data_IF_463650261551
#
_entry.id   IF_463650261551
#
_cell.length_a   1.000
_cell.length_b   1.000
_cell.length_c   1.000
_cell.angle_alpha   90.00
_cell.angle_beta   90.00
_cell.angle_gamma   90.00
#
_symmetry.space_group_name_H-M   'P 1'
#
loop_
_entity.id
_entity.type
_entity.pdbx_description
1 polymer ?
#
# COMPACT_ATOMS: atom_id res chain seq x y z
N UNK A 1 -1.38 -10.74 -25.18
CA UNK A 1 -1.39 -9.35 -24.43
C UNK A 1 -0.84 -9.37 -23.53
N UNK A 2 0.57 -8.73 -23.51
CA UNK A 2 1.29 -8.15 -22.26
C UNK A 2 1.26 -7.04 -21.55
N UNK A 3 0.47 -7.51 -20.48
CA UNK A 3 0.10 -6.44 -19.44
C UNK A 3 1.87 -5.56 -19.19
N UNK A 4 1.60 -4.46 -19.40
CA UNK A 4 2.88 -3.13 -19.45
C UNK A 4 2.94 -2.95 -17.58
N UNK A 5 3.86 -3.88 -17.44
CA UNK A 5 4.66 -3.27 -15.98
C UNK A 5 4.12 -2.02 -15.82
N UNK A 6 4.29 -1.30 -14.76
CA UNK A 6 4.23 0.22 -14.72
C UNK A 6 5.48 0.24 -14.60
N UNK A 7 6.35 1.14 -15.71
CA UNK A 7 7.57 1.97 -16.26
C UNK A 7 7.97 2.85 -14.49
N UNK A 8 9.49 3.04 -14.65
CA UNK A 8 10.03 3.18 -13.83
C UNK A 8 9.24 4.92 -13.15
N UNK A 9 8.69 5.62 -14.26
CA UNK A 9 8.27 6.96 -14.30
C UNK A 9 6.89 6.89 -14.13
N UNK A 10 5.81 5.63 -14.23
CA UNK A 10 4.74 5.73 -14.03
C UNK A 10 4.71 5.52 -12.32
N UNK A 11 5.59 4.73 -11.38
CA UNK A 11 5.56 4.33 -10.27
C UNK A 11 6.05 5.38 -9.25
N UNK A 12 6.33 6.67 -10.14
CA UNK A 12 7.28 7.72 -9.38
C UNK A 12 6.07 8.45 -9.18
N UNK A 13 4.98 8.94 -10.27
CA UNK A 13 4.13 9.49 -10.29
C UNK A 13 2.99 9.07 -9.22
N UNK A 14 2.75 7.18 -9.18
CA UNK A 14 2.05 6.84 -8.17
C UNK A 14 1.99 7.21 -6.93
N UNK A 15 3.75 7.19 -6.63
CA UNK A 15 4.38 7.42 -5.56
C UNK A 15 3.96 8.77 -4.68
N UNK A 16 4.11 10.03 -5.24
CA UNK A 16 3.21 11.45 -5.25
C UNK A 16 1.79 11.50 -5.00
N UNK A 17 1.50 10.89 -6.16
CA UNK A 17 0.16 10.92 -5.77
C UNK A 17 -0.68 10.03 -4.65
N UNK A 18 0.21 9.27 -4.14
CA UNK A 18 0.20 8.45 -2.54
C UNK A 18 0.71 9.31 -1.28
N UNK A 19 1.60 10.37 -1.65
CA UNK A 19 2.26 11.30 -0.56
C UNK A 19 1.03 12.28 -0.37
N UNK A 20 0.77 12.87 -1.28
CA UNK A 20 0.27 13.62 -1.19
C UNK A 20 -1.61 13.90 -0.72
N UNK A 21 -2.00 12.50 -0.44
CA UNK A 21 -3.21 11.82 -0.75
C UNK A 21 -3.54 11.08 0.95
N UNK A 22 -2.29 10.76 1.33
CA UNK A 22 -2.07 9.74 2.50
C UNK A 22 -1.19 10.03 3.33
N UNK A 23 -0.55 11.18 3.24
CA UNK A 23 0.66 11.40 5.08
C UNK A 23 -0.39 12.62 5.32
N UNK A 24 -0.21 12.38 7.14
CA UNK A 24 -0.53 12.80 8.03
C UNK A 24 -2.09 12.35 8.31
N UNK A 25 -2.68 11.69 7.88
CA UNK A 25 -4.12 10.23 8.01
C UNK A 25 -3.17 9.13 8.33
N UNK A 26 -4.09 8.81 9.71
CA UNK A 26 -4.11 7.71 10.43
C UNK A 26 -4.95 6.63 9.73
N UNK A 27 -3.87 5.13 9.94
CA UNK A 27 -4.81 4.41 9.74
C UNK A 27 -5.82 3.50 10.35
N UNK A 28 -7.11 3.76 9.99
CA UNK A 28 -8.36 2.73 11.29
C UNK A 28 -8.23 1.13 11.20
N UNK A 29 -7.95 0.92 10.07
CA UNK A 29 -7.69 -0.71 9.90
C UNK A 29 -7.12 -1.34 8.71
N UNK A 30 -6.77 -2.55 8.84
CA UNK A 30 -6.09 -2.83 8.10
C UNK A 30 -6.20 -4.54 7.79
N UNK A 31 -6.31 -4.98 6.96
CA UNK A 31 -7.09 -6.45 6.42
C UNK A 31 -6.19 -6.78 4.73
N UNK A 32 -6.08 -8.16 4.85
CA UNK A 32 -5.52 -8.95 3.51
C UNK A 32 -6.49 -9.33 3.35
N UNK A 33 -6.89 -9.45 1.73
CA UNK A 33 -7.68 -10.07 1.63
C UNK A 33 -7.36 -11.48 1.07
N UNK A 34 -7.64 -12.91 0.83
CA UNK A 34 -6.85 -13.98 0.63
C UNK A 34 -7.63 -14.44 -0.49
N UNK A 35 -9.11 -13.73 -0.99
CA UNK A 35 -9.51 -14.35 -2.22
C UNK A 35 -9.34 -13.62 -3.82
N UNK A 36 -8.57 -14.22 -4.02
CA UNK A 36 -8.20 -14.59 -5.46
C UNK A 36 -6.70 -13.49 -6.20
N UNK A 37 -5.50 -13.91 -5.33
CA UNK A 37 -4.27 -13.76 -5.61
C UNK A 37 -3.05 -14.34 -4.31
N UNK A 38 -1.93 -14.57 -5.43
CA UNK A 38 -0.83 -14.83 -4.25
C UNK A 38 0.20 -13.33 -3.98
N UNK A 39 -1.24 -12.80 -3.17
CA UNK A 39 -0.34 -11.95 -2.21
C UNK A 39 0.48 -12.10 -0.92
N UNK A 40 1.63 -12.09 -1.17
CA UNK A 40 2.68 -12.33 -0.09
C UNK A 40 2.93 -11.02 0.81
N UNK A 41 2.49 -11.62 1.99
CA UNK A 41 2.91 -10.86 3.27
C UNK A 41 4.09 -11.28 3.70
N UNK A 42 4.93 -10.72 4.08
CA UNK A 42 6.05 -11.04 5.15
C UNK A 42 5.84 -9.77 6.03
N UNK A 43 5.46 -10.52 7.70
CA UNK A 43 5.53 -9.44 8.55
C UNK A 43 6.97 -9.44 9.77
N UNK A 44 7.46 -9.05 9.55
CA UNK A 44 8.95 -8.95 10.21
C UNK A 44 9.19 -8.41 11.33
N UNK A 45 8.06 -8.03 12.11
CA UNK A 45 7.74 -7.52 13.10
C UNK A 45 7.18 -8.62 14.22
N UNK A 46 6.22 -9.34 13.60
CA UNK A 46 5.58 -10.49 14.61
C UNK A 46 4.07 -10.12 14.95
N UNK A 47 3.77 -8.95 14.59
CA UNK A 47 2.64 -8.39 15.64
C UNK A 47 1.40 -8.94 14.57
N UNK A 48 1.47 -9.15 13.01
CA UNK A 48 0.71 -9.07 12.30
C UNK A 48 0.02 -7.85 11.82
N UNK A 49 -0.77 -7.94 10.39
CA UNK A 49 -0.49 -6.91 9.66
C UNK A 49 -1.54 -6.09 10.15
N UNK A 50 -2.65 -6.37 10.80
CA UNK A 50 -3.97 -5.76 11.20
C UNK A 50 -3.54 -4.55 12.49
N UNK A 51 -2.55 -5.49 13.39
CA UNK A 51 -2.04 -4.91 14.87
C UNK A 51 -0.65 -4.21 14.44
N UNK A 52 0.05 -4.46 13.21
CA UNK A 52 1.25 -3.47 12.93
C UNK A 52 0.67 -2.00 12.37
N UNK A 53 -0.68 -2.20 12.03
CA UNK A 53 -0.67 -0.88 11.05
C UNK A 53 -1.65 -0.10 11.77
N UNK A 54 -2.96 -0.37 12.72
CA UNK A 54 -4.24 0.21 13.08
C UNK A 54 -3.39 1.40 14.11
N UNK A 55 -3.94 2.52 14.12
CA UNK A 55 -3.41 3.76 14.41
C UNK A 55 -2.46 4.28 14.19
N UNK A 56 -1.54 3.77 13.05
CA UNK A 56 0.07 4.74 12.93
C UNK A 56 -0.67 5.79 11.85
N UNK A 57 0.30 6.98 11.61
CA UNK A 57 0.16 7.85 10.53
C UNK A 57 0.50 7.85 9.96
N UNK A 58 0.71 7.71 8.36
CA UNK A 58 1.41 7.86 7.52
C UNK A 58 2.01 8.94 7.58
N UNK A 59 3.52 9.05 6.95
CA UNK A 59 4.25 10.18 7.50
C UNK A 59 5.09 10.49 6.23
N UNK A 60 5.39 9.54 5.65
CA UNK A 60 6.33 9.63 3.93
C UNK A 60 5.82 8.39 3.57
N UNK A 61 5.52 9.00 2.24
CA UNK A 61 5.79 7.69 1.20
C UNK A 61 7.37 7.77 0.29
N UNK A 62 8.12 6.79 -0.02
CA UNK A 62 9.05 6.81 -0.64
C UNK A 62 9.12 5.83 -1.63
N UNK A 63 9.82 6.08 -2.85
CA UNK A 63 10.24 5.13 -3.44
C UNK A 63 11.67 4.05 -3.75
N UNK A 64 11.87 3.22 -3.73
CA UNK A 64 13.12 2.07 -3.63
C UNK A 64 13.33 1.30 -4.72
N UNK A 65 13.83 1.69 -6.30
CA UNK A 65 13.37 0.51 -7.57
C UNK A 65 11.76 0.36 -7.54
N UNK A 66 11.30 -0.72 -7.56
CA UNK A 66 10.32 -1.51 -7.71
C UNK A 66 9.20 -1.36 -6.49
N UNK A 67 9.22 -0.57 -5.47
CA UNK A 67 8.95 -0.90 -4.11
C UNK A 67 8.28 0.85 -3.79
N UNK A 68 7.42 0.88 -3.19
CA UNK A 68 6.71 1.83 -2.28
C UNK A 68 7.21 1.72 -0.85
N UNK A 69 7.60 2.36 -0.65
CA UNK A 69 7.55 2.66 1.40
C UNK A 69 7.13 3.67 1.70
N UNK A 70 5.89 3.12 2.69
CA UNK A 70 5.52 4.07 3.46
C UNK A 70 5.95 4.14 4.89
N UNK A 71 6.43 5.32 5.60
CA UNK A 71 6.79 5.43 6.31
C UNK A 71 5.54 5.74 7.72
N UNK A 72 6.11 5.34 8.66
CA UNK A 72 4.57 5.17 9.33
C UNK A 72 4.89 5.60 11.03
N UNK A 73 4.06 6.52 12.08
CA UNK A 73 4.20 6.99 13.03
C UNK A 73 3.20 6.46 14.10
N UNK A 74 3.57 6.25 15.45
CA UNK A 74 4.89 5.90 16.20
C UNK A 74 5.65 5.04 15.59
N UNK A 75 6.94 5.20 15.68
CA UNK A 75 8.04 4.32 15.99
C UNK A 75 8.51 4.49 14.33
N UNK A 76 9.72 3.48 14.34
CA UNK A 76 10.48 3.29 12.81
C UNK A 76 9.72 2.21 12.12
N UNK A 77 8.21 2.01 11.86
CA UNK A 77 7.48 1.14 10.73
C UNK A 77 7.60 1.13 9.61
N UNK A 78 7.72 0.50 8.67
CA UNK A 78 7.75 0.51 7.27
C UNK A 78 6.76 -0.55 6.64
N UNK A 79 5.76 -0.21 5.94
CA UNK A 79 4.97 -0.61 5.13
C UNK A 79 5.35 -0.77 3.46
N UNK A 80 5.77 -1.92 3.11
CA UNK A 80 6.34 -2.02 1.82
C UNK A 80 5.75 -2.64 0.62
N UNK A 81 5.26 -2.10 -0.39
CA UNK A 81 4.54 -2.10 -1.29
C UNK A 81 5.11 -2.55 -2.49
N UNK A 82 5.32 -4.12 -3.26
CA UNK A 82 5.08 -4.11 -4.67
C UNK A 82 4.41 -4.29 -5.57
N UNK A 83 3.89 -3.22 -6.32
CA UNK A 83 2.62 -3.76 -6.97
C UNK A 83 2.78 -4.59 -8.49
N UNK A 84 4.10 -4.84 -8.87
CA UNK A 84 4.46 -6.38 -9.69
C UNK A 84 3.87 -5.46 -11.09
N UNK A 85 3.45 -6.85 -11.28
CA UNK A 85 3.02 -6.40 -13.39
C UNK A 85 1.75 -5.57 -13.25
N UNK A 86 0.91 -5.81 -12.88
CA UNK A 86 -0.48 -5.50 -12.88
C UNK A 86 -1.35 -5.27 -11.36
N UNK A 87 -0.61 -4.84 -10.15
CA UNK A 87 -0.85 -4.81 -9.11
C UNK A 87 -1.32 -3.14 -9.40
N UNK A 88 -2.78 -2.53 -8.75
CA UNK A 88 -3.24 -1.14 -8.56
C UNK A 88 -3.01 -0.72 -7.42
N UNK A 89 -3.05 0.39 -7.67
CA UNK A 89 -3.83 0.95 -6.06
C UNK A 89 -4.31 2.26 -6.37
N UNK A 90 -5.77 1.95 -5.92
CA UNK A 90 -6.37 3.41 -5.86
C UNK A 90 -7.32 3.55 -4.60
N UNK A 91 -7.39 4.98 -4.68
CA UNK A 91 -8.46 5.42 -3.03
C UNK A 91 -9.84 5.69 -3.42
N UNK A 92 -10.02 5.20 -2.90
CA UNK A 92 -12.06 5.71 -2.74
C UNK A 92 -12.75 5.89 -1.11
N UNK A 93 -14.01 6.00 -1.29
CA UNK A 93 -14.79 6.49 0.20
C UNK A 93 -14.83 5.34 0.48
N UNK A 94 -15.58 5.49 2.11
CA UNK A 94 -15.33 4.08 2.56
C UNK A 94 -16.41 3.55 2.54
N UNK A 95 -16.41 2.20 2.16
CA UNK A 95 -18.08 1.68 2.07
C UNK A 95 -18.22 1.49 0.80
N UNK A 96 -17.52 2.28 -0.28
CA UNK A 96 -17.65 1.32 -1.50
C UNK A 96 -17.34 -0.73 -1.90
N UNK A 97 -18.13 -1.08 -2.73
CA UNK A 97 -17.66 -2.47 -2.62
C UNK A 97 -16.17 -2.84 -3.40
N UNK A 98 -15.86 -3.63 -2.60
CA UNK A 98 -14.50 -3.79 -3.43
C UNK A 98 -14.75 -4.57 -4.06
N UNK A 99 -13.79 -4.03 -5.30
CA UNK A 99 -13.61 -4.71 -6.76
C UNK A 99 -12.77 -5.48 -6.75
N UNK A 100 -12.78 -6.85 -7.96
CA UNK A 100 -11.74 -8.14 -7.74
C UNK A 100 -10.01 -7.46 -8.41
N UNK A 101 -10.31 -6.28 -8.61
CA UNK A 101 -8.88 -5.65 -9.06
C UNK A 101 -8.03 -4.72 -8.45
N UNK A 102 -8.35 -4.45 -7.39
CA UNK A 102 -8.66 -3.23 -6.14
C UNK A 102 -8.55 -3.39 -4.99
N UNK A 103 -7.26 -3.35 -4.35
CA UNK A 103 -7.11 -3.43 -2.91
C UNK A 103 -6.77 -1.45 -2.30
N UNK A 104 -7.71 -0.86 -1.40
CA UNK A 104 -7.75 0.13 -1.11
C UNK A 104 -7.90 0.80 0.53
N UNK A 105 -7.40 1.74 0.46
CA UNK A 105 -7.50 2.26 2.42
C UNK A 105 -7.04 1.98 3.60
#
# INVERSE_FOLDING_TARGET
MGGHVPEAPELEHVRRVLEERTTGRPILDAALHAKGGATVLRDLNHLGLHMALTNRTITDVRRRGKFLIFVLSPGSLYLVINPKLAGSIVLCEAGVPRTKSVLFT
#
